data_IF_348870864077
#
_entry.id   IF_348870864077
#
_cell.length_a   1.000
_cell.length_b   1.000
_cell.length_c   1.000
_cell.angle_alpha   90.00
_cell.angle_beta   90.00
_cell.angle_gamma   90.00
#
_symmetry.space_group_name_H-M   'P 1'
#
loop_
_entity.id
_entity.type
_entity.pdbx_description
1 polymer ?
#
# COMPACT_ATOMS: atom_id res chain seq x y z
N UNK A 1 -63.90 50.67 22.94
CA UNK A 1 -63.80 50.06 22.36
C UNK A 1 -62.30 49.31 22.02
N UNK A 2 -61.58 50.26 21.56
CA UNK A 2 -60.07 49.46 21.00
C UNK A 2 -59.56 48.33 21.71
N UNK A 3 -59.27 48.89 23.08
CA UNK A 3 -58.52 48.22 24.04
C UNK A 3 -58.92 46.58 24.57
N UNK A 4 -59.73 46.56 24.02
CA UNK A 4 -60.91 44.81 24.46
C UNK A 4 -60.37 44.24 22.83
N UNK A 5 -60.02 44.41 21.95
CA UNK A 5 -59.86 43.68 20.84
C UNK A 5 -58.38 43.43 20.70
N UNK A 6 -57.71 44.34 21.51
CA UNK A 6 -56.31 43.98 21.62
C UNK A 6 -55.70 43.06 22.83
N UNK A 7 -56.91 43.28 23.65
CA UNK A 7 -56.65 41.64 24.90
C UNK A 7 -57.30 40.89 24.19
N UNK A 8 -58.06 40.54 23.37
CA UNK A 8 -58.52 39.39 23.13
C UNK A 8 -57.82 38.89 21.69
N UNK A 9 -57.44 39.19 21.33
CA UNK A 9 -55.95 39.04 20.36
C UNK A 9 -54.73 38.55 21.53
N UNK A 10 -54.11 39.01 22.21
CA UNK A 10 -53.35 38.73 22.86
C UNK A 10 -54.32 37.00 23.40
N UNK A 11 -54.81 36.78 24.07
CA UNK A 11 -55.13 35.59 24.65
C UNK A 11 -55.46 35.01 24.12
N UNK A 12 -55.57 35.03 22.61
CA UNK A 12 -56.04 34.26 21.51
C UNK A 12 -54.51 33.61 21.19
N UNK A 13 -53.49 34.54 20.82
CA UNK A 13 -52.31 34.15 20.85
C UNK A 13 -51.76 33.20 22.04
N UNK A 14 -52.01 33.62 23.11
CA UNK A 14 -51.19 33.06 23.85
C UNK A 14 -51.68 31.92 24.07
N UNK A 15 -52.98 31.12 24.01
CA UNK A 15 -54.31 29.87 23.94
C UNK A 15 -53.46 29.18 22.48
N UNK A 16 -53.32 29.79 21.43
CA UNK A 16 -52.53 28.73 20.63
C UNK A 16 -51.37 28.53 21.18
N UNK A 17 -50.68 29.28 20.89
CA UNK A 17 -49.34 28.61 21.59
C UNK A 17 -49.16 27.84 23.14
N UNK A 18 -50.20 28.05 23.97
CA UNK A 18 -50.24 26.05 24.69
C UNK A 18 -50.42 25.18 24.22
N UNK A 19 -51.48 25.50 23.28
CA UNK A 19 -52.15 24.07 22.22
C UNK A 19 -50.84 23.36 22.11
N UNK A 20 -49.76 24.49 21.02
CA UNK A 20 -48.68 23.58 20.60
C UNK A 20 -48.09 23.06 20.72
N UNK A 21 -47.49 23.50 22.44
CA UNK A 21 -46.31 23.07 22.89
C UNK A 21 -47.30 21.79 23.84
N UNK A 22 -48.84 21.62 23.70
CA UNK A 22 -49.35 20.32 24.26
C UNK A 22 -49.34 19.27 23.63
N UNK A 23 -49.06 19.77 22.24
CA UNK A 23 -49.28 18.09 20.95
C UNK A 23 -47.98 17.24 20.77
N UNK A 24 -46.56 17.55 21.74
CA UNK A 24 -45.73 16.56 22.05
C UNK A 24 -45.77 15.60 23.02
N UNK A 25 -46.48 14.71 23.65
CA UNK A 25 -46.91 13.62 24.42
C UNK A 25 -46.75 12.58 23.08
N UNK A 26 -45.58 12.12 22.80
CA UNK A 26 -45.56 10.94 21.83
C UNK A 26 -46.14 9.86 23.04
N UNK A 27 -46.87 9.40 22.96
CA UNK A 27 -47.59 8.22 24.20
C UNK A 27 -47.31 7.08 23.05
N UNK A 28 -46.75 6.25 23.89
CA UNK A 28 -46.18 5.03 23.66
C UNK A 28 -47.32 3.95 23.58
N UNK A 29 -48.52 4.43 23.00
CA UNK A 29 -50.09 3.15 23.37
C UNK A 29 -49.64 1.86 22.95
N UNK A 30 -48.92 1.54 22.02
CA UNK A 30 -48.95 0.31 22.05
C UNK A 30 -47.79 -0.42 23.07
N UNK A 31 -47.06 0.11 23.84
CA UNK A 31 -46.59 -0.68 24.66
C UNK A 31 -47.26 -0.79 26.55
N UNK A 32 -48.36 0.53 26.59
CA UNK A 32 -49.13 0.11 27.65
C UNK A 32 -50.33 -0.50 27.67
N UNK A 33 -51.37 -0.54 26.18
CA UNK A 33 -52.06 -0.94 26.04
C UNK A 33 -51.68 -3.08 25.57
N UNK A 34 -52.08 -3.89 26.83
CA UNK A 34 -51.83 -4.98 26.76
C UNK A 34 -50.89 -5.58 27.46
N UNK A 35 -49.66 -4.49 28.02
CA UNK A 35 -48.91 -4.71 28.76
C UNK A 35 -48.95 -5.68 30.51
N UNK A 36 -49.92 -5.99 30.59
CA UNK A 36 -51.05 -6.61 31.56
C UNK A 36 -51.69 -7.85 31.11
N UNK A 37 -51.70 -7.88 29.67
CA UNK A 37 -52.08 -9.46 29.20
C UNK A 37 -50.35 -10.49 29.02
N UNK A 38 -49.52 -9.71 29.25
CA UNK A 38 -48.34 -10.50 28.72
C UNK A 38 -47.80 -11.22 29.91
N UNK A 39 -47.79 -12.67 30.17
CA UNK A 39 -47.40 -13.42 30.69
C UNK A 39 -46.17 -12.68 31.81
N UNK A 40 -45.85 -12.55 33.04
CA UNK A 40 -44.69 -12.13 33.48
C UNK A 40 -42.98 -12.37 32.89
N UNK A 41 -43.12 -13.99 32.52
CA UNK A 41 -42.10 -14.68 31.86
C UNK A 41 -41.84 -14.48 30.06
N UNK A 42 -42.70 -13.77 29.53
CA UNK A 42 -42.62 -13.25 28.14
C UNK A 42 -42.80 -12.03 28.39
N UNK A 43 -42.26 -11.10 29.19
CA UNK A 43 -42.30 -9.55 28.91
C UNK A 43 -40.42 -9.41 28.55
N UNK A 44 -40.19 -8.52 27.54
CA UNK A 44 -39.24 -8.23 26.78
C UNK A 44 -38.31 -7.17 27.30
N UNK A 45 -38.17 -7.02 28.55
CA UNK A 45 -37.06 -6.42 29.01
C UNK A 45 -35.56 -5.81 28.04
N UNK A 46 -36.15 -4.50 27.63
CA UNK A 46 -34.97 -4.05 26.67
C UNK A 46 -33.79 -3.30 27.96
N UNK A 47 -32.91 -3.33 28.04
CA UNK A 47 -32.05 -2.53 28.48
C UNK A 47 -30.80 -1.93 27.50
N UNK A 48 -30.18 -1.44 27.93
CA UNK A 48 -29.33 -0.46 27.18
C UNK A 48 -28.17 -0.44 28.51
N UNK A 49 -27.36 -0.77 27.50
CA UNK A 49 -25.58 -0.85 28.29
C UNK A 49 -24.65 -0.32 27.68
N UNK A 50 -23.63 0.03 27.90
CA UNK A 50 -22.51 0.60 27.67
C UNK A 50 -21.33 0.20 27.72
N UNK A 51 -21.25 -0.47 26.71
CA UNK A 51 -19.36 -1.69 26.69
C UNK A 51 -18.58 -0.37 26.48
N UNK A 52 -17.52 -0.58 26.97
CA UNK A 52 -16.12 -0.03 26.92
C UNK A 52 -15.26 -1.00 26.00
N UNK A 53 -15.10 -0.76 24.73
CA UNK A 53 -14.49 -1.34 23.63
C UNK A 53 -12.97 -0.70 24.09
N UNK A 54 -11.89 -1.36 24.69
CA UNK A 54 -10.28 -1.06 24.31
C UNK A 54 -9.83 -1.89 23.22
N UNK A 55 -9.79 -0.86 22.49
CA UNK A 55 -9.10 -1.51 21.03
C UNK A 55 -7.19 -1.18 21.42
N UNK A 56 -6.51 -2.25 20.78
CA UNK A 56 -5.32 -2.53 21.27
C UNK A 56 -4.66 -2.91 19.77
N UNK A 57 -3.77 -2.05 19.01
CA UNK A 57 -3.09 -2.82 18.04
C UNK A 57 -2.09 -3.56 18.97
N UNK A 58 -2.34 -5.19 18.51
CA UNK A 58 -1.17 -6.15 18.77
C UNK A 58 0.15 -6.67 17.94
N UNK A 59 1.29 -6.07 18.26
CA UNK A 59 2.71 -6.68 17.40
C UNK A 59 2.34 -8.33 17.69
N UNK A 60 1.25 -8.73 17.98
CA UNK A 60 1.21 -10.42 17.46
C UNK A 60 3.01 -11.04 17.99
N UNK A 61 2.49 -11.76 19.13
CA UNK A 61 4.15 -12.14 19.96
C UNK A 61 5.08 -12.89 18.95
N UNK A 62 6.16 -12.28 18.78
CA UNK A 62 7.15 -12.80 17.28
C UNK A 62 7.33 -14.39 17.38
N UNK A 63 6.76 -14.76 18.43
CA UNK A 63 7.40 -16.16 18.28
C UNK A 63 6.10 -17.18 17.48
N UNK A 64 5.07 -16.61 16.82
CA UNK A 64 3.81 -17.17 16.15
C UNK A 64 3.81 -16.64 15.27
N UNK A 65 4.14 -15.52 14.52
CA UNK A 65 3.84 -14.85 13.65
C UNK A 65 4.54 -15.43 12.57
N UNK A 66 3.82 -15.82 11.77
CA UNK A 66 3.43 -16.29 10.19
C UNK A 66 3.24 -15.79 9.07
N UNK A 67 3.15 -14.39 9.13
CA UNK A 67 3.09 -13.67 8.01
C UNK A 67 4.42 -13.61 7.34
N UNK A 68 4.38 -14.10 5.96
CA UNK A 68 4.83 -14.00 4.78
C UNK A 68 4.38 -12.64 3.78
N UNK A 69 6.05 -12.32 3.22
CA UNK A 69 6.18 -11.27 2.45
C UNK A 69 5.06 -11.54 1.09
N UNK A 70 4.34 -10.97 0.82
CA UNK A 70 3.30 -11.05 -0.48
C UNK A 70 4.03 -11.46 -1.49
N UNK A 71 3.94 -12.35 -2.87
CA UNK A 71 3.96 -12.21 -3.83
C UNK A 71 3.50 -11.98 -5.28
N UNK A 72 2.32 -10.59 -4.96
CA UNK A 72 1.87 -10.43 -5.69
C UNK A 72 2.09 -10.04 -7.10
N UNK A 73 1.77 -9.59 -7.62
CA UNK A 73 2.10 -8.96 -9.18
C UNK A 73 1.91 -6.86 -8.75
N UNK A 74 1.32 -6.95 -7.54
CA UNK A 74 1.43 -5.48 -7.04
C UNK A 74 2.46 -5.25 -5.78
N UNK A 75 3.37 -4.26 -6.18
CA UNK A 75 4.20 -4.25 -4.53
C UNK A 75 4.04 -2.78 -4.43
N UNK A 76 4.38 -2.62 -3.00
CA UNK A 76 4.14 -1.64 -2.08
C UNK A 76 6.16 -0.76 -2.16
N UNK A 77 6.78 -0.29 -2.32
CA UNK A 77 7.68 0.93 -2.16
C UNK A 77 7.74 2.13 -1.69
N UNK A 78 8.85 2.54 -0.28
CA UNK A 78 8.57 3.72 0.40
C UNK A 78 8.48 3.54 1.20
N UNK A 79 8.07 4.82 2.18
CA UNK A 79 8.45 5.29 3.71
C UNK A 79 7.29 6.05 4.17
N UNK A 80 6.43 5.75 4.70
CA UNK A 80 5.49 7.13 5.38
C UNK A 80 5.87 6.82 7.00
N UNK A 81 6.41 8.56 7.46
CA UNK A 81 6.82 8.37 8.87
C UNK A 81 5.89 8.48 9.83
N UNK A 82 4.74 9.46 9.40
CA UNK A 82 3.89 9.65 10.65
C UNK A 82 2.37 9.79 10.08
N UNK A 83 1.62 8.34 9.72
CA UNK A 83 0.63 7.54 9.45
C UNK A 83 -0.40 8.22 11.04
N UNK A 84 -1.41 9.15 11.07
CA UNK A 84 -2.15 9.36 12.26
C UNK A 84 -2.86 8.16 12.39
N UNK A 85 -2.37 7.00 11.52
CA UNK A 85 -3.78 5.70 12.39
C UNK A 85 -2.52 4.30 11.99
N UNK A 86 -1.48 4.84 11.87
CA UNK A 86 -0.49 3.22 11.26
C UNK A 86 0.93 3.39 11.47
N UNK A 87 0.90 4.89 12.03
CA UNK A 87 2.70 5.32 12.68
C UNK A 87 3.54 5.48 11.35
N UNK A 88 4.23 4.62 11.11
CA UNK A 88 5.56 4.33 10.25
C UNK A 88 5.35 2.97 9.80
N UNK A 89 5.59 3.24 8.53
CA UNK A 89 5.41 2.46 7.33
C UNK A 89 7.00 2.23 6.83
N UNK A 90 7.39 1.18 6.28
CA UNK A 90 8.54 1.31 5.45
C UNK A 90 8.23 -0.23 4.50
N UNK A 91 8.19 0.15 3.05
CA UNK A 91 7.83 -0.91 2.44
C UNK A 91 9.28 -0.86 1.41
N UNK A 92 9.86 -1.86 1.15
CA UNK A 92 11.01 -2.87 0.45
C UNK A 92 10.85 -3.75 -0.38
N UNK A 93 11.27 -3.91 -1.50
CA UNK A 93 11.01 -4.64 -2.65
C UNK A 93 12.43 -5.31 -2.91
N UNK A 94 11.86 -6.67 -2.75
CA UNK A 94 13.08 -8.07 -3.22
C UNK A 94 12.82 -8.49 -4.37
N UNK A 95 13.87 -8.34 -5.53
CA UNK A 95 13.36 -8.99 -6.74
C UNK A 95 14.87 -9.38 -7.35
N UNK A 96 13.68 -10.31 -7.66
CA UNK A 96 15.03 -11.65 -8.71
C UNK A 96 14.60 -11.46 -10.46
N UNK A 97 15.88 -11.17 -10.39
CA UNK A 97 15.83 -10.90 -12.05
C UNK A 97 16.19 -11.73 -12.74
N UNK A 98 15.51 -11.98 -14.02
CA UNK A 98 16.02 -13.01 -14.97
C UNK A 98 15.35 -12.68 -16.47
N UNK A 99 16.31 -12.95 -17.60
CA UNK A 99 15.90 -13.38 -18.98
C UNK A 99 14.68 -13.73 -19.05
N UNK A 100 13.48 -13.35 -20.31
CA UNK A 100 12.14 -13.73 -20.38
C UNK A 100 12.51 -15.19 -21.24
N UNK A 101 13.66 -16.04 -21.39
CA UNK A 101 13.50 -16.97 -22.19
C UNK A 101 14.89 -17.07 -22.30
N UNK A 102 15.86 -18.58 -22.75
CA UNK A 102 16.65 -19.55 -22.29
C UNK A 102 16.74 -19.79 -23.88
N UNK A 103 18.37 -20.07 -24.37
CA UNK A 103 18.99 -19.72 -24.12
C UNK A 103 19.46 -17.93 -24.47
N UNK A 104 19.26 -17.02 -23.19
CA UNK A 104 19.49 -15.40 -23.47
C UNK A 104 21.32 -14.91 -23.84
N UNK A 105 21.65 -14.15 -24.90
CA UNK A 105 22.64 -13.71 -25.02
C UNK A 105 22.00 -11.92 -25.50
N UNK A 106 22.96 -11.08 -24.91
CA UNK A 106 23.10 -9.47 -25.03
C UNK A 106 23.01 -9.35 -26.33
N UNK A 107 23.74 -10.06 -27.51
CA UNK A 107 23.64 -9.33 -28.94
C UNK A 107 24.55 -11.00 -29.41
N UNK A 108 23.96 -10.87 -30.80
CA UNK A 108 24.51 -11.68 -31.55
C UNK A 108 26.20 -11.14 -31.93
N UNK A 109 26.89 -10.66 -31.75
CA UNK A 109 28.04 -10.01 -31.75
C UNK A 109 28.70 -10.37 -30.66
N UNK A 110 30.41 -10.63 -30.85
CA UNK A 110 30.89 -10.98 -29.89
C UNK A 110 30.95 -10.20 -28.12
N UNK A 111 30.96 -10.04 -27.34
CA UNK A 111 31.25 -9.43 -26.33
C UNK A 111 32.25 -8.55 -26.60
N UNK A 112 33.21 -8.34 -26.91
CA UNK A 112 34.36 -7.41 -27.26
C UNK A 112 34.23 -6.22 -28.11
N UNK A 113 32.82 -6.30 -28.58
CA UNK A 113 32.25 -5.69 -29.16
C UNK A 113 31.36 -4.78 -29.00
N UNK A 114 30.83 -5.55 -27.61
CA UNK A 114 29.54 -4.36 -26.88
C UNK A 114 29.85 -3.37 -25.94
N UNK A 115 29.52 -2.44 -26.02
CA UNK A 115 29.85 -1.72 -24.22
C UNK A 115 28.24 -1.22 -23.99
N UNK A 116 28.04 -0.96 -22.71
CA UNK A 116 27.46 -0.81 -21.84
C UNK A 116 27.06 1.15 -21.49
N UNK A 117 26.35 1.38 -22.26
CA UNK A 117 26.03 3.04 -22.22
C UNK A 117 25.08 3.25 -21.24
N UNK A 118 24.51 3.13 -20.84
CA UNK A 118 23.88 2.96 -19.22
C UNK A 118 22.63 1.51 -18.84
N UNK A 119 22.88 1.51 -17.83
CA UNK A 119 22.20 0.25 -17.07
C UNK A 119 21.05 1.22 -16.37
N UNK A 120 19.42 0.72 -16.35
CA UNK A 120 18.34 1.41 -15.32
C UNK A 120 17.32 0.31 -15.15
N UNK A 121 17.18 0.56 -13.97
CA UNK A 121 15.96 -0.58 -13.82
C UNK A 121 14.64 0.35 -13.78
N UNK A 122 13.95 -0.03 -14.68
CA UNK A 122 12.58 0.42 -14.60
C UNK A 122 11.37 -0.36 -14.25
N UNK A 123 10.55 0.08 -13.13
CA UNK A 123 9.44 -0.14 -12.34
C UNK A 123 8.38 0.48 -13.03
N UNK A 124 7.13 -0.43 -13.26
CA UNK A 124 6.08 0.63 -13.52
C UNK A 124 5.31 0.72 -12.20
N UNK A 125 4.75 2.24 -12.49
CA UNK A 125 3.93 3.18 -11.46
C UNK A 125 2.62 2.83 -11.65
N UNK A 126 1.54 2.33 -10.41
CA UNK A 126 0.31 2.34 -10.68
C UNK A 126 0.23 3.73 -10.16
N UNK A 127 0.22 3.52 -8.70
CA UNK A 127 -0.47 4.64 -7.68
C UNK A 127 0.44 4.94 -6.62
N UNK A 128 0.12 5.88 -5.68
CA UNK A 128 0.98 6.58 -4.60
C UNK A 128 -0.47 6.51 -3.63
N UNK A 129 -0.23 5.68 -2.41
CA UNK A 129 -0.58 6.80 -1.41
C UNK A 129 0.07 7.67 -0.33
N UNK A 130 -0.60 8.11 0.24
CA UNK A 130 -0.51 9.43 1.15
C UNK A 130 -0.10 10.46 0.15
N UNK A 131 1.59 11.24 0.78
CA UNK A 131 1.97 12.19 0.13
C UNK A 131 2.35 12.19 -1.04
N UNK A 132 1.54 13.16 -2.23
CA UNK A 132 2.34 12.36 -3.02
C UNK A 132 3.64 13.68 -3.72
N UNK A 133 3.64 14.69 -3.15
CA UNK A 133 4.30 16.10 -2.65
C UNK A 133 5.89 16.09 -2.54
N UNK A 134 6.34 15.12 -1.37
CA UNK A 134 6.94 15.36 -0.74
C UNK A 134 8.14 14.35 -1.06
N UNK A 135 9.16 14.42 -1.49
CA UNK A 135 10.66 14.13 -2.33
C UNK A 135 11.12 12.65 -1.52
N UNK A 136 11.13 11.55 -1.71
CA UNK A 136 11.32 10.47 -1.55
C UNK A 136 12.63 9.51 -2.23
N UNK A 137 13.54 9.43 -1.44
CA UNK A 137 14.61 8.77 -2.38
C UNK A 137 14.84 7.28 -2.13
N UNK A 138 14.98 6.46 -3.69
CA UNK A 138 14.67 5.46 -3.39
C UNK A 138 16.47 4.48 -3.52
N UNK A 139 16.92 3.76 -3.35
CA UNK A 139 18.26 3.34 -3.15
C UNK A 139 17.76 1.73 -3.77
N UNK A 140 18.75 1.29 -4.88
CA UNK A 140 19.03 0.32 -5.16
C UNK A 140 20.20 -0.69 -5.10
N UNK A 141 20.10 -1.83 -3.89
CA UNK A 141 21.29 -3.06 -3.73
C UNK A 141 21.44 -3.87 -4.37
N UNK A 142 22.33 -4.40 -4.42
CA UNK A 142 22.73 -5.96 -4.96
C UNK A 142 22.63 -6.34 -3.40
N UNK A 143 22.05 -7.37 -3.59
CA UNK A 143 21.79 -8.54 -2.43
C UNK A 143 23.33 -9.32 -2.40
N UNK A 144 23.46 -9.73 -1.10
CA UNK A 144 25.02 -10.20 -1.28
C UNK A 144 24.25 -12.13 -1.25
N UNK A 145 24.95 -12.42 -2.72
CA UNK A 145 24.94 -14.05 -3.39
C UNK A 145 24.79 -15.19 -2.03
N UNK A 146 25.88 -14.88 -0.85
CA UNK A 146 25.67 -15.85 0.24
C UNK A 146 24.14 -15.80 0.85
N UNK A 147 23.10 -14.88 0.37
CA UNK A 147 21.48 -14.87 1.55
C UNK A 147 20.70 -16.14 0.29
N UNK A 148 21.55 -16.71 -0.75
CA UNK A 148 20.31 -17.27 -1.74
C UNK A 148 19.15 -17.05 -1.80
N UNK A 149 19.03 -15.89 -2.05
CA UNK A 149 17.70 -15.09 -2.31
C UNK A 149 17.00 -15.84 -3.53
N UNK A 150 15.55 -15.81 -3.44
CA UNK A 150 14.76 -16.93 -4.03
C UNK A 150 13.34 -16.19 -4.14
N UNK A 151 12.46 -15.52 -5.43
CA UNK A 151 11.67 -15.58 -5.23
C UNK A 151 10.70 -16.67 -5.10
N UNK A 152 11.15 -18.13 -5.18
CA UNK A 152 10.11 -19.42 -5.01
C UNK A 152 10.03 -19.22 -3.69
N UNK A 153 11.22 -18.92 -2.94
CA UNK A 153 10.68 -19.32 -1.23
C UNK A 153 9.93 -18.15 -0.53
N UNK A 154 9.57 -18.09 0.86
CA UNK A 154 8.49 -17.90 1.41
C UNK A 154 9.36 -16.90 2.69
N UNK A 155 9.27 -16.14 2.80
CA UNK A 155 10.12 -14.89 3.91
C UNK A 155 9.28 -14.21 4.72
N UNK A 156 9.32 -14.22 6.34
CA UNK A 156 8.63 -13.75 7.42
C UNK A 156 8.77 -12.06 7.09
N UNK A 157 7.33 -11.53 7.08
CA UNK A 157 7.79 -10.02 7.15
C UNK A 157 8.59 -9.30 8.12
N UNK A 158 9.07 -9.82 9.05
CA UNK A 158 9.94 -9.48 10.32
C UNK A 158 11.05 -9.73 10.19
N UNK A 159 11.32 -10.69 9.82
CA UNK A 159 12.64 -11.12 9.38
C UNK A 159 13.35 -10.33 9.03
N UNK A 160 14.57 -9.80 9.37
CA UNK A 160 15.96 -9.40 8.40
C UNK A 160 16.66 -10.62 7.71
N UNK A 161 16.42 -11.30 6.24
CA UNK A 161 16.82 -12.32 5.85
C UNK A 161 18.37 -11.96 5.36
N UNK A 162 18.36 -10.73 4.83
CA UNK A 162 19.21 -10.12 3.71
C UNK A 162 20.41 -8.98 4.24
N UNK A 163 21.36 -9.64 3.88
CA UNK A 163 22.55 -8.27 3.59
C UNK A 163 22.79 -8.02 2.01
N UNK A 164 23.09 -6.64 2.58
CA UNK A 164 23.75 -5.45 1.19
C UNK A 164 25.02 -5.81 0.56
N UNK A 165 25.36 -6.25 -0.36
CA UNK A 165 26.67 -6.06 -0.76
C UNK A 165 27.18 -4.81 -1.12
N UNK A 166 26.15 -4.38 -2.31
CA UNK A 166 26.37 -2.75 -2.64
C UNK A 166 25.32 -1.97 -3.28
N UNK A 167 25.72 -0.61 -2.93
CA UNK A 167 24.30 0.36 -3.72
C UNK A 167 24.79 0.51 -4.90
N UNK A 168 23.96 -0.28 -5.66
CA UNK A 168 24.03 -0.13 -7.39
C UNK A 168 23.29 1.38 -7.61
N UNK A 169 22.47 1.83 -7.46
CA UNK A 169 22.03 3.23 -7.52
C UNK A 169 21.38 3.96 -6.67
N UNK A 170 20.82 5.17 -7.34
CA UNK A 170 20.06 6.04 -5.97
C UNK A 170 19.60 6.74 -6.99
N UNK A 171 18.01 6.96 -6.71
CA UNK A 171 17.33 8.06 -7.45
C UNK A 171 16.21 8.87 -6.20
N UNK A 172 16.37 10.40 -5.93
CA UNK A 172 15.24 11.32 -5.58
C UNK A 172 14.30 11.64 -6.43
N UNK A 173 12.95 11.21 -5.89
CA UNK A 173 11.43 11.37 -6.94
C UNK A 173 10.48 11.81 -5.91
N UNK A 174 9.78 12.85 -6.56
CA UNK A 174 8.45 13.03 -6.24
C UNK A 174 7.17 12.40 -6.42
N UNK A 175 6.76 11.56 -5.78
CA UNK A 175 5.63 10.71 -6.13
C UNK A 175 4.52 11.32 -7.46
N UNK A 176 4.17 12.40 -7.25
CA UNK A 176 3.66 13.01 -8.05
C UNK A 176 4.34 13.46 -10.08
N UNK A 177 5.54 12.97 -9.73
CA UNK A 177 6.41 12.93 -11.38
C UNK A 177 5.94 11.97 -11.94
N UNK A 178 5.78 10.84 -11.10
CA UNK A 178 5.84 9.38 -11.79
C UNK A 178 4.92 8.84 -12.61
N UNK A 179 3.76 10.19 -13.11
CA UNK A 179 2.68 10.03 -13.53
C UNK A 179 3.34 10.86 -14.97
N UNK A 180 4.36 11.36 -15.05
CA UNK A 180 4.78 12.46 -16.15
C UNK A 180 5.41 11.44 -17.00
N UNK A 181 5.43 11.85 -18.42
CA UNK A 181 6.02 10.91 -19.71
C UNK A 181 7.43 11.25 -19.65
N UNK A 182 8.08 10.36 -19.68
CA UNK A 182 9.68 10.35 -19.72
C UNK A 182 10.05 10.14 -20.55
N UNK A 183 11.02 10.52 -21.50
CA UNK A 183 11.70 10.00 -23.24
C UNK A 183 12.70 9.41 -22.48
N UNK A 184 12.74 8.04 -23.23
CA UNK A 184 13.42 6.79 -23.25
C UNK A 184 13.99 6.52 -24.56
N UNK A 185 15.05 6.50 -24.67
CA UNK A 185 15.74 6.59 -26.26
C UNK A 185 14.95 7.48 -27.51
N UNK A 186 14.45 6.38 -28.02
CA UNK A 186 13.49 6.50 -29.35
C UNK A 186 11.71 6.93 -28.82
N UNK A 187 11.67 6.23 -27.36
CA UNK A 187 9.89 6.11 -27.25
C UNK A 187 9.94 7.28 -25.94
N UNK A 188 8.41 7.47 -26.29
CA UNK A 188 8.24 8.37 -24.55
C UNK A 188 7.31 7.13 -23.90
N UNK A 189 7.42 7.11 -22.91
CA UNK A 189 6.97 6.40 -21.72
C UNK A 189 6.11 7.29 -20.49
N UNK A 190 5.34 6.74 -20.39
CA UNK A 190 4.48 6.85 -18.99
C UNK A 190 4.68 5.63 -17.74
N UNK A 191 4.14 6.69 -16.37
CA UNK A 191 3.70 5.76 -15.28
C UNK A 191 5.13 5.00 -14.93
N UNK A 192 6.22 5.32 -15.20
CA UNK A 192 7.38 4.49 -14.49
C UNK A 192 8.79 5.38 -13.76
N UNK A 193 9.04 4.28 -12.76
CA UNK A 193 10.07 4.69 -11.64
C UNK A 193 10.85 4.19 -12.55
N UNK A 194 12.41 5.09 -13.00
CA UNK A 194 13.62 4.40 -13.67
C UNK A 194 14.89 5.19 -12.70
N UNK A 195 15.49 4.08 -12.76
CA UNK A 195 16.87 4.12 -11.66
C UNK A 195 17.97 4.10 -12.08
N UNK A 196 18.56 4.86 -12.79
CA UNK A 196 19.83 4.55 -13.68
C UNK A 196 20.62 3.47 -12.29
N UNK A 197 21.65 2.96 -12.55
CA UNK A 197 22.65 1.78 -12.07
C UNK A 197 23.74 2.42 -12.38
N UNK A 198 24.76 1.61 -11.34
CA UNK A 198 26.33 1.70 -11.67
C UNK A 198 26.18 0.73 -13.04
N UNK A 199 27.37 1.23 -14.07
CA UNK A 199 27.36 0.93 -15.47
C UNK A 199 28.52 -0.80 -14.59
N UNK A 200 29.27 -0.59 -13.74
CA UNK A 200 29.80 -1.76 -13.66
C UNK A 200 29.08 -3.10 -13.19
N UNK A 201 27.91 -2.98 -12.80
CA UNK A 201 27.03 -3.97 -13.04
C UNK A 201 26.50 -4.48 -13.98
N UNK A 202 26.16 -3.73 -15.13
CA UNK A 202 25.85 -4.37 -17.05
C UNK A 202 27.02 -4.83 -17.17
N UNK A 203 28.09 -4.12 -17.12
CA UNK A 203 29.76 -5.11 -17.59
C UNK A 203 29.80 -6.50 -16.85
N UNK A 204 29.26 -6.78 -15.29
CA UNK A 204 29.67 -7.93 -14.74
C UNK A 204 28.87 -8.80 -15.60
N UNK A 205 27.32 -8.63 -15.70
CA UNK A 205 26.29 -9.51 -16.50
C UNK A 205 26.91 -9.77 -18.02
N UNK A 206 27.49 -9.02 -18.92
CA UNK A 206 28.08 -9.04 -19.70
C UNK A 206 29.56 -10.06 -19.70
N UNK A 207 30.30 -9.71 -19.15
CA UNK A 207 31.35 -10.43 -18.89
C UNK A 207 30.90 -12.02 -18.37
N UNK A 208 30.02 -11.63 -17.95
CA UNK A 208 29.40 -13.54 -17.28
C UNK A 208 29.04 -14.27 -18.63
N UNK A 209 28.19 -13.44 -19.78
CA UNK A 209 27.72 -13.65 -20.78
C UNK A 209 28.60 -14.35 -21.52
N UNK A 210 29.90 -13.61 -21.59
CA UNK A 210 31.27 -14.04 -22.54
C UNK A 210 31.72 -15.30 -21.83
N UNK A 211 31.57 -15.78 -20.70
CA UNK A 211 32.27 -17.08 -19.93
C UNK A 211 31.28 -18.18 -19.89
N UNK A 212 30.03 -17.57 -20.40
CA UNK A 212 29.18 -19.19 -20.85
C UNK A 212 29.55 -20.10 -21.62
N UNK A 213 29.85 -21.03 -21.12
CA UNK A 213 30.48 -22.47 -22.30
C UNK A 213 29.50 -22.36 -23.79
N UNK A 214 28.08 -22.54 -23.47
CA UNK A 214 26.96 -22.30 -24.18
C UNK A 214 27.08 -21.56 -25.25
N UNK A 215 26.66 -21.83 -26.54
CA UNK A 215 26.91 -21.52 -28.01
C UNK A 215 26.68 -19.83 -28.02
N UNK A 216 28.03 -19.42 -28.03
CA UNK A 216 27.92 -17.80 -28.49
C UNK A 216 28.42 -17.08 -26.44
N UNK A 217 28.45 -17.72 -25.65
CA UNK A 217 28.55 -17.27 -24.60
C UNK A 217 26.80 -16.82 -24.09
N UNK A 218 25.51 -17.61 -24.47
CA UNK A 218 24.73 -17.31 -23.98
C UNK A 218 24.32 -18.12 -22.79
N UNK A 219 23.35 -17.40 -22.08
CA UNK A 219 23.14 -18.14 -20.84
C UNK A 219 22.37 -18.88 -20.90
N UNK A 220 22.36 -20.49 -20.60
CA UNK A 220 21.89 -21.43 -20.88
C UNK A 220 20.21 -21.61 -20.20
N UNK A 221 20.51 -21.32 -19.13
CA UNK A 221 19.71 -21.65 -18.32
C UNK A 221 19.31 -20.99 -17.09
N UNK A 222 18.42 -21.01 -15.98
CA UNK A 222 18.28 -19.98 -15.18
C UNK A 222 19.44 -20.06 -14.23
N UNK A 223 19.60 -21.19 -13.96
CA UNK A 223 21.09 -21.53 -13.08
C UNK A 223 21.94 -21.42 -13.52
N UNK A 224 22.29 -21.36 -14.62
CA UNK A 224 23.48 -20.68 -15.57
C UNK A 224 23.47 -19.11 -15.21
N UNK A 225 22.61 -18.37 -15.47
CA UNK A 225 21.57 -16.84 -15.08
C UNK A 225 22.50 -16.33 -13.66
N UNK A 226 22.19 -16.72 -12.20
CA UNK A 226 22.10 -17.20 -11.25
C UNK A 226 23.47 -17.09 -10.58
#
# INVERSE_FOLDING_TARGET
MKNRYIAFSFIAIVASVAILFSACKRINEATELGGGLIPPVDGINTFDTLINVQAFNDTFGLATDSQYLSKNEEYFLGRINNDPFFGKTDARMFLELKPLFYPWYFANSKPDSLYIDSVVLVLNYIETYGDTTTPQTINVYELDQSNNFRSDTSYLIRKDYFTYSSLLGSRTITPSMLNDSVKAFKDTTVNQLRIRLDNTFGQRLLSYDSVSTSVNGAYANDSAFR
#
